data_IF_666232447776
#
_entry.id   IF_666232447776
#
_cell.length_a   1.000
_cell.length_b   1.000
_cell.length_c   1.000
_cell.angle_alpha   90.00
_cell.angle_beta   90.00
_cell.angle_gamma   90.00
#
_symmetry.space_group_name_H-M   'P 1'
#
loop_
_entity.id
_entity.type
_entity.pdbx_description
1 polymer ?
#
# COMPACT_ATOMS: atom_id res chain seq x y z
N UNK A 1 -27.74 2.99 42.74
CA UNK A 1 -28.99 2.02 41.81
C UNK A 1 -29.03 2.40 40.33
N UNK A 2 -29.35 4.12 40.23
CA UNK A 2 -29.13 4.79 38.41
C UNK A 2 -27.49 4.61 37.86
N UNK A 3 -26.52 4.02 38.86
CA UNK A 3 -25.47 4.24 38.01
C UNK A 3 -25.22 2.41 37.23
N UNK A 4 -26.01 1.68 37.50
CA UNK A 4 -25.98 0.55 36.65
C UNK A 4 -25.90 0.75 35.42
N UNK A 5 -26.96 1.27 34.71
CA UNK A 5 -27.32 1.08 33.30
C UNK A 5 -26.67 2.44 32.94
N UNK A 6 -26.06 3.38 33.57
CA UNK A 6 -24.94 4.03 32.33
C UNK A 6 -24.04 3.39 32.66
N UNK A 7 -23.71 2.38 33.18
CA UNK A 7 -22.04 1.77 33.03
C UNK A 7 -22.59 0.77 31.99
N UNK A 8 -23.49 0.42 32.11
CA UNK A 8 -23.68 -1.09 30.88
C UNK A 8 -23.77 0.36 29.19
N UNK A 9 -24.18 1.29 29.41
CA UNK A 9 -24.60 2.25 27.90
C UNK A 9 -22.77 2.43 27.52
N UNK A 10 -22.23 2.60 28.71
CA UNK A 10 -21.09 3.17 28.12
C UNK A 10 -20.09 2.09 27.53
N UNK A 11 -20.06 1.10 28.43
CA UNK A 11 -19.42 -0.34 27.95
C UNK A 11 -19.76 -0.29 26.38
N UNK A 12 -21.22 -0.61 25.55
CA UNK A 12 -21.67 -1.25 24.53
C UNK A 12 -20.71 0.09 23.78
N UNK A 13 -20.60 1.46 24.25
CA UNK A 13 -19.98 2.52 23.19
C UNK A 13 -18.91 2.15 23.04
N UNK A 14 -17.67 1.20 24.12
CA UNK A 14 -16.39 1.09 23.75
C UNK A 14 -16.08 -0.14 22.91
N UNK A 15 -16.98 -1.00 22.66
CA UNK A 15 -16.89 -1.88 22.06
C UNK A 15 -17.18 -1.66 20.51
N UNK A 16 -17.99 -0.71 20.25
CA UNK A 16 -18.28 -0.69 18.94
C UNK A 16 -16.93 0.17 18.22
N UNK A 17 -16.72 1.57 18.89
CA UNK A 17 -15.18 2.00 18.52
C UNK A 17 -13.52 0.77 17.78
N UNK A 18 -13.64 0.19 18.75
CA UNK A 18 -12.37 -1.67 18.13
C UNK A 18 -12.61 -2.06 17.10
N UNK A 19 -13.79 -1.94 16.78
CA UNK A 19 -14.17 -2.47 15.09
C UNK A 19 -14.09 -2.03 14.16
N UNK A 20 -14.33 -0.57 14.50
CA UNK A 20 -14.43 -0.03 12.65
C UNK A 20 -12.75 0.48 12.67
N UNK A 21 -11.86 0.56 13.69
CA UNK A 21 -10.38 0.73 13.50
C UNK A 21 -9.92 -0.39 12.80
N UNK A 22 -10.16 -1.42 13.76
CA UNK A 22 -9.58 -2.58 12.80
C UNK A 22 -10.13 -2.72 10.87
N UNK A 23 -11.11 -2.35 10.80
CA UNK A 23 -11.40 -2.91 9.10
C UNK A 23 -10.12 -1.95 8.64
N UNK A 24 -10.14 -0.52 8.92
CA UNK A 24 -9.07 0.20 8.33
C UNK A 24 -7.97 -0.07 8.59
N UNK A 25 -7.36 -0.33 9.59
CA UNK A 25 -6.41 -1.08 9.67
C UNK A 25 -5.95 -2.35 8.91
N UNK A 26 -7.18 -3.31 8.64
CA UNK A 26 -6.94 -4.66 7.30
C UNK A 26 -6.51 -3.69 6.23
N UNK A 27 -7.15 -2.55 5.71
CA UNK A 27 -6.76 -2.38 4.37
C UNK A 27 -5.56 -1.69 4.19
N UNK A 28 -5.15 -0.92 5.18
CA UNK A 28 -3.88 -0.52 5.15
C UNK A 28 -2.54 -1.74 5.31
N UNK A 29 -3.27 -2.78 5.71
CA UNK A 29 -1.97 -3.49 6.40
C UNK A 29 -1.67 -4.56 4.86
N UNK A 30 -2.99 -4.70 4.24
CA UNK A 30 -2.92 -4.96 2.47
C UNK A 30 -2.01 -4.52 1.81
N UNK A 31 -2.64 -3.00 2.13
CA UNK A 31 -1.63 -2.45 0.92
C UNK A 31 -0.07 -2.21 1.27
N UNK A 32 0.45 -2.27 2.57
CA UNK A 32 1.20 -2.58 3.04
C UNK A 32 2.26 -4.03 2.51
N UNK A 33 1.44 -4.78 2.23
CA UNK A 33 1.76 -6.41 1.83
C UNK A 33 1.95 -5.99 0.23
N UNK A 34 1.46 -5.28 -0.13
CA UNK A 34 1.53 -5.23 -1.78
C UNK A 34 2.43 -4.11 -1.79
N UNK A 35 2.78 -2.96 -1.15
CA UNK A 35 3.35 -2.36 -2.07
C UNK A 35 4.27 -1.27 -1.33
N UNK A 36 5.06 -1.77 -0.29
CA UNK A 36 5.80 -1.47 0.82
C UNK A 36 6.71 -2.51 0.87
N UNK A 37 8.27 -1.67 0.81
CA UNK A 37 9.14 -2.80 1.34
C UNK A 37 10.37 -1.94 1.58
N UNK A 38 10.50 -1.47 3.00
CA UNK A 38 11.01 -0.50 3.86
C UNK A 38 12.98 -0.90 3.28
N UNK A 39 13.12 -1.90 3.50
CA UNK A 39 14.97 -1.96 3.17
C UNK A 39 15.11 -3.17 2.26
N UNK A 40 14.99 -2.73 1.05
CA UNK A 40 14.87 -3.56 -0.54
C UNK A 40 16.29 -4.21 0.14
N UNK A 41 16.48 -5.80 -0.42
CA UNK A 41 18.42 -6.34 -0.57
C UNK A 41 18.23 -6.81 -2.20
N UNK A 42 18.69 -5.35 -2.64
CA UNK A 42 19.17 -5.49 -4.27
C UNK A 42 17.44 -4.78 -4.90
N UNK A 43 17.81 -4.49 -5.83
CA UNK A 43 16.28 -3.97 -6.51
C UNK A 43 16.77 -4.26 -8.38
N UNK A 44 16.80 -5.40 -8.87
CA UNK A 44 16.92 -6.31 -9.76
C UNK A 44 16.26 -6.95 -9.93
N UNK A 45 16.05 -7.66 -11.20
CA UNK A 45 14.69 -8.46 -11.71
C UNK A 45 14.47 -9.71 -10.42
N UNK A 46 15.77 -10.57 -10.16
CA UNK A 46 15.90 -11.34 -9.71
C UNK A 46 14.86 -11.00 -8.44
N UNK A 47 14.76 -9.67 -7.81
CA UNK A 47 14.45 -9.19 -6.72
C UNK A 47 12.65 -8.88 -6.52
N UNK A 48 12.36 -8.40 -7.86
CA UNK A 48 11.05 -8.47 -8.33
C UNK A 48 10.45 -10.15 -8.61
N UNK A 49 11.16 -10.80 -9.08
CA UNK A 49 10.69 -12.16 -8.45
C UNK A 49 10.39 -12.94 -7.40
N UNK A 50 11.22 -12.64 -6.75
CA UNK A 50 10.72 -12.76 -5.00
C UNK A 50 10.38 -12.34 -4.42
N UNK A 51 10.06 -11.00 -4.69
CA UNK A 51 9.24 -10.24 -4.08
C UNK A 51 8.10 -10.22 -3.95
N UNK A 52 7.63 -10.37 -5.53
CA UNK A 52 6.22 -10.82 -6.09
C UNK A 52 5.73 -12.48 -5.49
N UNK A 53 6.56 -12.84 -5.80
CA UNK A 53 6.32 -14.54 -4.85
C UNK A 53 5.74 -14.38 -3.53
N UNK A 54 6.47 -13.98 -2.55
CA UNK A 54 6.74 -13.50 -1.11
C UNK A 54 5.15 -13.01 -1.13
N UNK A 55 4.92 -11.95 -1.80
CA UNK A 55 3.64 -11.37 -1.01
C UNK A 55 2.52 -12.01 -1.68
N UNK A 56 2.36 -12.78 -2.54
CA UNK A 56 1.48 -13.31 -2.93
C UNK A 56 0.70 -13.04 -4.40
N UNK A 57 1.63 -12.17 -5.04
CA UNK A 57 0.88 -11.34 -6.27
C UNK A 57 1.26 -12.53 -7.64
N UNK A 58 1.90 -13.38 -7.21
CA UNK A 58 2.20 -14.50 -8.75
C UNK A 58 0.94 -15.46 -9.26
N UNK A 59 -0.18 -15.31 -8.49
CA UNK A 59 -1.26 -16.60 -8.85
C UNK A 59 -2.55 -15.99 -8.89
N UNK A 60 -2.62 -15.60 -10.10
CA UNK A 60 -1.89 -15.19 -11.32
C UNK A 60 -0.87 -14.32 -11.56
N UNK A 61 0.19 -14.23 -12.35
CA UNK A 61 1.00 -13.53 -12.19
C UNK A 61 0.68 -11.85 -12.20
N UNK A 62 0.87 -10.74 -11.35
CA UNK A 62 0.34 -9.86 -11.42
C UNK A 62 1.43 -8.92 -12.20
N UNK A 63 0.28 -8.49 -13.71
CA UNK A 63 1.04 -7.66 -14.40
C UNK A 63 2.37 -6.53 -14.20
N UNK A 64 1.65 -5.49 -12.99
CA UNK A 64 2.52 -4.70 -13.19
C UNK A 64 2.41 -4.11 -11.52
N UNK A 65 3.67 -4.09 -10.57
CA UNK A 65 3.49 -3.76 -9.27
C UNK A 65 4.65 -2.82 -8.75
N UNK A 66 4.21 -1.75 -8.04
CA UNK A 66 5.31 -1.33 -7.79
C UNK A 66 5.81 -1.65 -5.67
N UNK A 67 7.02 -1.31 -5.60
CA UNK A 67 6.95 -1.20 -4.10
C UNK A 67 7.85 -0.23 -3.61
N UNK A 68 7.61 0.59 -2.65
CA UNK A 68 7.68 1.82 -1.98
C UNK A 68 9.02 1.39 -0.83
N UNK A 69 10.26 2.15 -1.19
CA UNK A 69 10.89 1.84 -0.07
C UNK A 69 11.19 3.03 0.69
N UNK A 70 10.84 2.93 1.99
CA UNK A 70 10.93 3.68 3.29
C UNK A 70 10.38 3.74 4.25
N UNK A 71 9.94 4.32 5.34
CA UNK A 71 9.51 4.24 6.29
C UNK A 71 8.01 4.22 6.10
N UNK A 72 7.16 3.29 6.92
CA UNK A 72 5.55 3.56 6.52
C UNK A 72 5.39 4.80 6.87
N UNK A 73 5.80 5.05 8.14
CA UNK A 73 4.82 6.78 8.19
C UNK A 73 5.24 7.66 7.63
N UNK A 74 6.10 7.52 7.25
CA UNK A 74 6.04 8.91 5.30
C UNK A 74 5.49 8.49 4.46
N UNK A 75 4.98 7.07 4.34
CA UNK A 75 3.63 7.01 3.45
C UNK A 75 2.34 7.42 3.96
N UNK A 76 2.36 6.79 5.01
CA UNK A 76 1.08 7.61 5.73
C UNK A 76 0.91 8.91 5.58
N UNK A 77 1.95 9.59 5.40
CA UNK A 77 1.88 11.30 5.74
C UNK A 77 1.35 11.73 4.42
N UNK A 78 1.69 10.96 3.19
CA UNK A 78 0.99 11.11 2.16
C UNK A 78 -1.23 11.63 2.18
N UNK A 79 -1.12 10.46 3.13
CA UNK A 79 -2.74 10.96 3.00
C UNK A 79 -2.80 12.45 4.33
N UNK A 80 -2.05 12.90 4.52
CA UNK A 80 -2.20 14.56 5.16
C UNK A 80 -1.17 15.51 5.18
N UNK A 81 -0.29 15.58 5.58
CA UNK A 81 0.72 16.83 5.18
C UNK A 81 1.88 16.90 3.86
N UNK A 82 2.04 15.41 4.18
CA UNK A 82 3.33 15.17 2.53
C UNK A 82 2.24 14.87 1.77
N UNK A 83 1.32 14.98 1.75
CA UNK A 83 0.27 14.92 0.16
C UNK A 83 -0.29 16.00 -0.58
N UNK A 84 -0.56 16.21 -1.70
CA UNK A 84 -1.73 17.17 -1.81
C UNK A 84 -2.33 16.49 -2.65
N UNK A 85 -4.05 16.80 -3.16
CA UNK A 85 -5.23 16.57 -3.74
C UNK A 85 -4.55 15.92 -4.91
N UNK A 86 -5.01 14.85 -5.67
CA UNK A 86 -4.98 14.70 -7.07
C UNK A 86 -6.07 14.04 -7.98
N UNK A 87 -7.39 14.76 -7.89
CA UNK A 87 -8.58 13.76 -8.05
C UNK A 87 -9.44 12.99 -7.64
N UNK A 88 -10.35 12.81 -6.97
CA UNK A 88 -10.95 12.04 -6.21
C UNK A 88 -10.43 11.59 -5.13
N UNK A 89 -10.27 10.44 -4.35
CA UNK A 89 -9.68 10.39 -3.02
C UNK A 89 -8.36 10.08 -3.53
N UNK A 90 -7.46 10.43 -4.59
CA UNK A 90 -6.05 10.27 -4.65
C UNK A 90 -5.05 11.37 -4.04
N UNK A 91 -4.27 11.23 -3.69
CA UNK A 91 -3.13 12.04 -3.15
C UNK A 91 -1.78 11.59 -4.21
N UNK A 92 -0.76 12.66 -4.28
CA UNK A 92 0.33 12.60 -5.04
C UNK A 92 1.02 13.57 -3.52
N UNK A 93 2.16 12.20 -3.36
CA UNK A 93 3.49 12.32 -2.65
C UNK A 93 4.08 14.29 -2.99
N UNK A 94 4.40 15.24 -1.93
CA UNK A 94 5.25 15.99 -2.14
C UNK A 94 6.71 16.20 -2.06
N UNK A 95 7.35 14.67 -1.79
CA UNK A 95 8.21 14.80 -1.97
C UNK A 95 9.08 13.17 -2.51
N UNK A 96 9.79 13.13 -3.43
CA UNK A 96 9.96 11.44 -4.00
C UNK A 96 10.67 10.32 -3.12
N UNK A 97 10.00 9.38 -3.54
CA UNK A 97 10.60 8.26 -2.73
C UNK A 97 10.89 6.88 -3.88
N UNK A 98 12.14 6.46 -2.90
CA UNK A 98 12.99 5.50 -4.03
C UNK A 98 11.82 4.30 -3.96
N UNK A 99 11.46 3.97 -5.32
CA UNK A 99 10.55 2.91 -5.83
C UNK A 99 11.18 1.35 -6.15
N UNK A 100 10.73 0.39 -6.99
CA UNK A 100 11.12 -0.67 -7.76
C UNK A 100 9.51 -1.37 -8.31
N UNK A 101 9.60 -0.80 -9.51
CA UNK A 101 8.23 -1.52 -10.60
C UNK A 101 8.91 -2.47 -11.08
N UNK A 102 7.63 -3.59 -10.68
CA UNK A 102 8.21 -5.32 -11.18
C UNK A 102 6.97 -5.17 -12.37
N UNK A 103 7.48 -5.48 -13.51
CA UNK A 103 7.33 -5.28 -14.41
C UNK A 103 6.98 -6.59 -15.41
N UNK A 104 5.51 -7.82 -15.40
CA UNK A 104 5.61 -9.38 -16.02
C UNK A 104 6.43 -9.35 -17.50
N UNK A 105 7.10 -10.00 -17.57
CA UNK A 105 7.89 -9.66 -18.78
C UNK A 105 6.92 -10.50 -20.05
N UNK A 106 6.00 -10.95 -20.22
CA UNK A 106 4.95 -11.68 -20.69
C UNK A 106 4.72 -13.21 -20.95
N UNK A 107 4.19 -13.85 -21.63
CA UNK A 107 3.83 -15.23 -21.45
C UNK A 107 2.44 -16.33 -20.77
N UNK A 108 3.44 -16.81 -19.75
CA UNK A 108 1.95 -17.34 -19.04
C UNK A 108 2.02 -16.69 -17.75
N UNK A 109 0.95 -16.35 -17.67
CA UNK A 109 0.10 -15.90 -16.31
C UNK A 109 0.20 -16.86 -15.53
N UNK A 110 0.51 -17.96 -15.41
CA UNK A 110 1.28 -18.83 -14.44
C UNK A 110 2.13 -19.11 -14.06
N UNK A 111 2.53 -19.05 -12.26
CA UNK A 111 3.80 -19.20 -11.78
C UNK A 111 4.91 -20.01 -12.77
N UNK A 112 6.18 -20.13 -13.18
CA UNK A 112 6.96 -19.01 -12.41
C UNK A 112 7.00 -18.18 -13.08
N UNK A 113 6.71 -16.60 -12.33
CA UNK A 113 6.57 -15.28 -12.96
C UNK A 113 7.51 -14.95 -13.17
N UNK A 114 8.06 -14.27 -13.91
CA UNK A 114 9.18 -13.43 -14.66
C UNK A 114 8.77 -12.03 -15.04
N UNK A 115 9.89 -11.25 -14.12
CA UNK A 115 9.94 -9.65 -13.83
C UNK A 115 10.76 -8.86 -14.25
N UNK A 116 10.87 -8.16 -14.85
CA UNK A 116 11.80 -6.86 -15.02
C UNK A 116 11.48 -5.73 -14.16
N UNK A 117 12.51 -5.29 -13.87
CA UNK A 117 12.49 -4.78 -12.62
C UNK A 117 13.22 -3.25 -13.30
N UNK A 118 12.66 -1.69 -12.45
CA UNK A 118 12.88 -0.87 -12.72
C UNK A 118 13.31 0.16 -11.57
N UNK A 119 14.05 0.49 -11.27
CA UNK A 119 14.53 1.47 -10.16
C UNK A 119 14.30 2.43 -10.50
N UNK A 120 13.67 3.57 -9.28
CA UNK A 120 12.96 4.67 -9.63
C UNK A 120 13.11 5.97 -8.42
N UNK A 121 13.26 6.87 -8.58
CA UNK A 121 13.22 7.88 -7.62
C UNK A 121 11.94 9.14 -7.63
N UNK A 122 10.83 8.75 -7.52
CA UNK A 122 9.92 9.78 -7.90
C UNK A 122 8.67 9.90 -7.04
N UNK A 123 7.76 11.09 -7.48
CA UNK A 123 6.40 11.29 -6.89
C UNK A 123 5.41 10.14 -6.80
N UNK A 124 5.00 9.69 -5.86
CA UNK A 124 4.05 8.76 -5.91
C UNK A 124 2.48 8.74 -5.56
N UNK A 125 1.79 8.25 -6.62
CA UNK A 125 0.42 8.59 -6.39
C UNK A 125 -0.32 7.25 -5.37
N UNK A 126 -1.07 7.62 -4.50
CA UNK A 126 -1.74 6.84 -3.57
C UNK A 126 -3.49 7.25 -3.96
N UNK A 127 -4.35 6.08 -2.87
CA UNK A 127 -5.60 6.85 -2.74
C UNK A 127 -5.52 6.23 -1.41
N UNK A 128 -5.89 7.57 -0.31
CA UNK A 128 -6.64 7.02 0.79
C UNK A 128 -7.87 7.02 1.38
N UNK A 129 -7.94 6.48 2.48
CA UNK A 129 -9.50 6.60 3.34
C UNK A 129 -8.90 6.70 4.28
N UNK A 130 -9.76 7.22 5.49
CA UNK A 130 -9.78 7.61 6.63
C UNK A 130 -8.66 7.74 7.06
N UNK A 131 -7.66 8.31 6.28
CA UNK A 131 -6.37 9.12 6.30
C UNK A 131 -5.08 8.25 6.09
N UNK A 132 -5.51 6.61 5.55
CA UNK A 132 -4.54 5.14 5.63
C UNK A 132 -4.83 5.22 4.11
N UNK A 133 -3.27 4.92 3.53
CA UNK A 133 -3.09 4.33 2.30
C UNK A 133 -4.14 2.72 2.23
N UNK A 134 -4.41 3.12 1.04
CA UNK A 134 -5.48 1.60 0.63
C UNK A 134 -5.60 1.13 -0.87
N UNK A 135 -4.83 2.17 -1.66
CA UNK A 135 -4.25 1.89 -3.05
C UNK A 135 -3.18 2.39 -3.79
N UNK A 136 -2.79 1.99 -4.35
CA UNK A 136 -1.39 2.42 -5.42
C UNK A 136 -1.75 2.81 -6.75
N UNK A 137 -1.84 3.97 -7.36
CA UNK A 137 -2.25 4.20 -8.58
C UNK A 137 -0.86 3.75 -9.23
N UNK A 138 -0.46 2.75 -10.39
CA UNK A 138 0.30 2.14 -10.42
C UNK A 138 0.40 2.91 -12.26
N UNK A 139 -0.79 3.45 -12.57
CA UNK A 139 -0.71 4.36 -13.94
C UNK A 139 0.00 5.86 -13.92
N UNK A 140 0.05 6.41 -12.71
CA UNK A 140 0.89 7.33 -12.55
C UNK A 140 2.79 7.64 -13.26
N UNK A 141 2.96 6.15 -13.18
CA UNK A 141 4.27 5.72 -13.60
C UNK A 141 4.52 5.41 -15.21
N UNK A 142 3.55 5.12 -15.98
CA UNK A 142 3.49 4.92 -17.46
C UNK A 142 3.21 6.01 -18.04
N UNK A 143 2.74 7.22 -17.25
CA UNK A 143 2.74 8.62 -17.81
C UNK A 143 3.81 9.16 -17.66
N UNK A 144 4.89 8.64 -17.10
CA UNK A 144 6.22 9.60 -16.69
C UNK A 144 7.41 8.56 -17.52
#
# INVERSE_FOLDING_TARGET
>A
MGLGPLLLVFLLGLCVTPLTLTQDDSRFKAFLTKHHDASPKGRNDRYCERMMKRRGLTSPCKDTNTFIHGIKDHIKAICGDNGNPHGGNLRISTSPFQVTTCKHRGGSSRPPCRYRATAGFRHIVIACENGLPVHFDESFFIRS
#
